data_IF_727896116262
#
_entry.id   IF_727896116262
#
_cell.length_a   1.000
_cell.length_b   1.000
_cell.length_c   1.000
_cell.angle_alpha   90.00
_cell.angle_beta   90.00
_cell.angle_gamma   90.00
#
_symmetry.space_group_name_H-M   'P 1'
#
loop_
_entity.id
_entity.type
_entity.pdbx_description
1 polymer ?
#
# COMPACT_ATOMS: atom_id res chain seq x y z
N UNK A 1 9.76 -17.85 20.51
CA UNK A 1 9.14 -19.11 20.29
C UNK A 1 7.99 -18.89 18.48
N UNK A 2 8.45 -19.77 18.10
CA UNK A 2 8.00 -19.77 16.60
C UNK A 2 6.23 -19.73 16.06
N UNK A 3 6.03 -20.41 16.90
CA UNK A 3 4.10 -20.77 17.27
C UNK A 3 3.69 -19.73 17.95
N UNK A 4 4.15 -18.96 18.76
CA UNK A 4 3.76 -18.14 18.96
C UNK A 4 3.56 -17.00 18.36
N UNK A 5 4.56 -16.54 17.70
CA UNK A 5 4.78 -15.38 16.10
C UNK A 5 3.95 -15.94 15.35
N UNK A 6 3.42 -17.36 15.05
CA UNK A 6 3.08 -17.92 13.88
C UNK A 6 1.07 -17.32 13.82
N UNK A 7 0.71 -18.04 15.72
CA UNK A 7 -0.47 -17.35 15.82
C UNK A 7 -0.26 -15.72 15.90
N UNK A 8 0.05 -15.12 16.79
CA UNK A 8 -0.09 -13.96 16.21
C UNK A 8 -0.36 -13.02 14.77
N UNK A 9 0.85 -13.74 14.34
CA UNK A 9 0.45 -12.99 12.47
C UNK A 9 -0.80 -13.10 11.70
N UNK A 10 -1.09 -14.65 12.36
CA UNK A 10 -2.37 -14.94 11.60
C UNK A 10 -3.33 -14.32 12.49
N UNK A 11 -3.94 -14.03 13.65
CA UNK A 11 -4.56 -12.94 14.42
C UNK A 11 -4.14 -11.57 13.60
N UNK A 12 -3.36 -11.04 13.19
CA UNK A 12 -2.95 -9.42 13.47
C UNK A 12 -3.70 -9.11 11.99
N UNK A 13 -3.16 -10.12 11.36
CA UNK A 13 -3.35 -10.28 9.33
C UNK A 13 -5.19 -10.48 9.33
N UNK A 14 -5.33 -11.03 10.53
CA UNK A 14 -7.11 -11.92 9.93
C UNK A 14 -8.34 -11.07 9.83
N UNK A 15 -9.83 -11.47 9.39
CA UNK A 15 -10.14 -10.78 8.59
C UNK A 15 -11.34 -10.17 9.73
N UNK A 16 -11.17 -10.54 11.10
CA UNK A 16 -11.80 -10.05 12.07
C UNK A 16 -11.16 -8.70 12.83
N UNK A 17 -9.89 -8.79 13.09
CA UNK A 17 -8.79 -8.19 13.19
C UNK A 17 -8.69 -6.72 12.32
N UNK A 18 -8.67 -6.97 10.70
CA UNK A 18 -9.25 -6.00 9.78
C UNK A 18 -10.51 -5.52 10.06
N UNK A 19 -11.89 -6.13 10.12
CA UNK A 19 -12.83 -5.65 10.30
C UNK A 19 -12.67 -4.70 11.46
N UNK A 20 -12.23 -5.16 12.66
CA UNK A 20 -12.36 -4.46 13.93
C UNK A 20 -11.95 -2.69 13.13
N UNK A 21 -10.27 -2.77 12.95
CA UNK A 21 -9.77 -1.63 12.61
C UNK A 21 -10.50 -0.88 11.63
N UNK A 22 -11.38 -1.84 10.68
CA UNK A 22 -11.87 -0.59 9.38
C UNK A 22 -13.37 0.01 10.06
N UNK A 23 -13.99 -0.70 10.88
CA UNK A 23 -15.25 -0.48 11.76
C UNK A 23 -15.34 0.43 12.65
N UNK A 24 -13.88 0.51 14.06
CA UNK A 24 -13.84 0.79 15.17
C UNK A 24 -12.48 1.80 15.28
N UNK A 25 -11.95 1.45 14.45
CA UNK A 25 -10.92 2.70 14.26
C UNK A 25 -10.44 3.66 12.95
N UNK A 26 -9.74 3.82 12.43
CA UNK A 26 -9.08 4.37 11.19
C UNK A 26 -8.58 3.69 9.81
N UNK A 27 -8.75 2.44 9.98
CA UNK A 27 -8.06 1.70 8.81
C UNK A 27 -9.15 1.64 7.98
N UNK A 28 -8.33 2.60 6.89
CA UNK A 28 -9.09 2.95 5.91
C UNK A 28 -8.53 1.66 4.51
N UNK A 29 -7.76 1.26 4.50
CA UNK A 29 -7.10 0.49 3.43
C UNK A 29 -7.15 -1.34 4.13
N UNK A 30 -8.02 -1.70 4.28
CA UNK A 30 -7.75 -3.13 4.64
C UNK A 30 -7.31 -3.93 3.28
N UNK A 31 -6.58 -5.10 3.52
CA UNK A 31 -6.12 -5.76 2.45
C UNK A 31 -6.90 -7.09 1.91
N UNK A 32 -7.77 -7.52 2.71
CA UNK A 32 -8.96 -7.85 2.37
C UNK A 32 -10.28 -7.71 2.01
N UNK A 33 -10.66 -8.42 0.96
CA UNK A 33 -11.97 -7.75 0.08
C UNK A 33 -13.08 -8.56 0.83
N UNK A 34 -12.75 -9.44 1.86
CA UNK A 34 -13.96 -9.73 2.85
C UNK A 34 -14.23 -8.72 3.85
N UNK A 35 -13.93 -7.85 4.48
CA UNK A 35 -13.42 -6.44 4.56
C UNK A 35 -13.92 -5.52 3.87
N UNK A 36 -14.00 -5.57 2.76
CA UNK A 36 -14.31 -4.44 1.46
C UNK A 36 -15.84 -4.53 1.46
N UNK A 37 -15.94 -6.03 1.54
CA UNK A 37 -17.59 -5.94 1.84
C UNK A 37 -18.82 -5.41 2.46
N UNK A 38 -17.77 -5.18 3.79
CA UNK A 38 -18.90 -4.70 4.98
C UNK A 38 -19.27 -3.57 5.22
N UNK A 39 -20.86 -3.34 4.80
CA UNK A 39 -21.47 -2.27 4.71
C UNK A 39 -21.07 -1.01 5.64
N UNK A 40 -21.20 -1.07 6.88
CA UNK A 40 -20.60 -0.42 8.42
C UNK A 40 -19.28 0.06 7.83
N UNK A 41 -18.10 -0.46 7.42
CA UNK A 41 -17.06 0.27 6.63
C UNK A 41 -17.22 0.95 5.47
N UNK A 42 -17.91 0.73 4.82
CA UNK A 42 -18.34 1.50 3.37
C UNK A 42 -19.14 2.77 3.36
N UNK A 43 -20.22 2.53 4.32
CA UNK A 43 -20.72 3.47 5.16
C UNK A 43 -19.82 5.04 5.39
N UNK A 44 -19.19 4.47 6.53
CA UNK A 44 -18.07 5.18 7.16
C UNK A 44 -17.09 5.38 5.97
N UNK A 45 -16.64 5.29 4.96
CA UNK A 45 -15.83 5.62 4.26
C UNK A 45 -16.30 6.71 3.52
N UNK A 46 -17.57 6.54 3.46
CA UNK A 46 -18.28 7.07 2.14
C UNK A 46 -18.65 8.38 2.59
N UNK A 47 -18.94 8.55 4.15
CA UNK A 47 -19.31 9.77 4.48
C UNK A 47 -17.74 10.51 5.18
N UNK A 48 -16.48 10.22 5.45
CA UNK A 48 -15.77 10.62 5.53
C UNK A 48 -14.51 10.97 4.48
N UNK A 49 -14.91 10.63 3.43
CA UNK A 49 -14.05 10.46 2.55
C UNK A 49 -14.93 10.19 1.03
N UNK A 50 -15.76 11.15 0.76
CA UNK A 50 -16.75 11.36 -0.54
C UNK A 50 -15.56 10.85 -2.00
N UNK A 51 -16.25 9.55 -2.64
CA UNK A 51 -15.54 9.73 -3.60
C UNK A 51 -14.28 8.23 -3.41
N UNK A 52 -14.01 7.54 -2.21
CA UNK A 52 -12.82 6.63 -1.98
C UNK A 52 -13.50 5.34 -2.30
N UNK A 53 -15.13 4.98 -2.02
CA UNK A 53 -15.36 3.70 -2.23
C UNK A 53 -15.73 4.04 -3.78
N UNK A 54 -16.26 4.72 -4.68
CA UNK A 54 -16.36 4.67 -5.79
C UNK A 54 -15.03 4.53 -6.61
N UNK A 55 -13.76 5.06 -6.72
CA UNK A 55 -12.85 5.03 -6.70
C UNK A 55 -11.98 4.06 -6.35
N UNK A 56 -12.26 3.21 -5.51
CA UNK A 56 -11.81 1.77 -5.27
C UNK A 56 -12.31 0.37 -6.07
N UNK A 57 -13.53 0.76 -5.94
CA UNK A 57 -14.25 -0.14 -6.87
C UNK A 57 -14.34 0.01 -8.27
N UNK A 58 -13.82 1.26 -9.27
CA UNK A 58 -13.44 1.75 -10.34
C UNK A 58 -12.06 0.81 -10.47
N UNK A 59 -11.11 1.25 -9.70
CA UNK A 59 -9.54 0.44 -10.14
C UNK A 59 -9.20 -0.59 -9.27
N UNK A 60 -9.48 -1.69 -8.54
CA UNK A 60 -9.10 -2.35 -7.86
C UNK A 60 -9.18 -3.78 -8.93
N UNK A 61 -10.13 -3.57 -9.83
CA UNK A 61 -10.18 -4.66 -10.49
C UNK A 61 -9.32 -5.05 -11.53
N UNK A 62 -8.58 -3.66 -12.38
CA UNK A 62 -7.61 -3.70 -12.85
C UNK A 62 -6.60 -3.65 -12.53
N UNK A 63 -6.24 -3.43 -11.11
CA UNK A 63 -5.13 -3.24 -10.58
C UNK A 63 -4.13 -5.31 -10.22
N UNK A 64 -2.60 -5.02 -10.87
CA UNK A 64 -1.89 -6.30 -10.36
C UNK A 64 -0.45 -5.63 -10.39
N UNK A 65 0.10 -6.62 -9.52
CA UNK A 65 1.13 -6.50 -9.25
C UNK A 65 2.27 -7.65 -10.56
N UNK A 66 2.98 -6.05 -11.28
CA UNK A 66 3.26 -6.95 -12.48
C UNK A 66 4.89 -6.88 -12.59
N UNK A 67 5.55 -6.69 -11.00
CA UNK A 67 7.09 -7.13 -10.52
C UNK A 67 7.45 -7.85 -9.67
N UNK A 68 8.23 -8.26 -9.42
CA UNK A 68 8.98 -9.51 -9.02
C UNK A 68 9.75 -8.64 -7.61
N UNK A 69 9.90 -8.51 -6.57
CA UNK A 69 10.64 -7.76 -5.70
C UNK A 69 12.32 -8.62 -6.21
N UNK A 70 13.41 -8.33 -6.37
CA UNK A 70 14.75 -8.65 -6.39
C UNK A 70 15.22 -8.55 -4.95
N UNK A 71 16.04 -9.15 -4.65
CA UNK A 71 16.95 -9.39 -3.21
C UNK A 71 17.58 -7.89 -3.22
N UNK A 72 17.97 -7.09 -3.84
CA UNK A 72 18.02 -5.77 -3.82
C UNK A 72 17.39 -4.62 -4.11
N UNK A 73 15.72 -5.13 -3.85
CA UNK A 73 14.97 -4.38 -4.08
C UNK A 73 14.82 -2.80 -3.45
N UNK A 74 15.09 -3.21 -1.81
CA UNK A 74 14.97 -2.25 -1.25
C UNK A 74 16.26 -1.22 -1.20
N UNK A 75 17.49 -1.07 -1.17
CA UNK A 75 19.05 -0.56 -1.68
C UNK A 75 18.27 0.19 -3.01
N UNK A 76 18.19 -0.66 -4.02
CA UNK A 76 17.36 0.31 -5.38
C UNK A 76 16.62 0.90 -5.19
N UNK A 77 15.63 0.98 -4.65
CA UNK A 77 14.47 1.86 -4.40
C UNK A 77 15.01 3.00 -3.53
N UNK A 78 15.19 2.44 -2.70
CA UNK A 78 16.23 3.85 -1.44
C UNK A 78 17.07 4.66 -2.29
N UNK A 79 17.74 4.43 -3.22
CA UNK A 79 18.66 4.91 -4.15
C UNK A 79 17.74 5.81 -5.72
N UNK A 80 17.17 5.16 -5.46
CA UNK A 80 15.95 5.58 -6.72
C UNK A 80 15.53 6.96 -6.40
N UNK A 81 14.67 6.97 -4.55
CA UNK A 81 14.54 7.91 -4.07
C UNK A 81 15.26 9.01 -3.80
N UNK A 82 16.43 8.66 -3.57
CA UNK A 82 17.44 9.69 -3.50
C UNK A 82 17.90 10.84 -4.89
N UNK A 83 17.53 10.17 -6.10
CA UNK A 83 18.08 10.56 -7.40
C UNK A 83 16.71 11.14 -7.03
N UNK A 84 15.95 10.66 -7.32
CA UNK A 84 14.59 11.53 -7.67
C UNK A 84 14.61 12.68 -6.96
N UNK A 85 14.46 12.76 -5.78
CA UNK A 85 14.60 14.23 -5.06
C UNK A 85 15.82 15.00 -5.23
N UNK A 86 16.68 15.03 -5.62
CA UNK A 86 17.88 15.79 -6.58
C UNK A 86 17.18 16.23 -7.84
N UNK A 87 16.59 15.48 -8.65
CA UNK A 87 15.82 15.98 -9.62
C UNK A 87 14.51 16.86 -9.42
N UNK A 88 13.76 16.41 -8.46
CA UNK A 88 13.17 17.75 -7.73
C UNK A 88 13.46 19.03 -7.75
N UNK A 89 14.48 18.50 -6.82
CA UNK A 89 15.39 19.75 -6.22
C UNK A 89 15.97 20.40 -7.33
N UNK A 90 16.26 20.27 -8.71
CA UNK A 90 16.41 20.57 -9.67
C UNK A 90 18.40 20.51 -9.49
N UNK A 91 19.09 20.18 -8.45
CA UNK A 91 20.15 19.71 -8.12
C UNK A 91 21.23 18.58 -9.56
N UNK A 92 20.66 18.21 -10.37
CA UNK A 92 20.52 17.13 -11.47
C UNK A 92 20.07 17.19 -12.44
N UNK A 93 19.80 17.76 -13.50
CA UNK A 93 19.55 17.42 -14.58
C UNK A 93 18.09 15.93 -14.54
N UNK A 94 16.86 15.83 -15.64
CA UNK A 94 16.34 14.62 -15.48
C UNK A 94 17.18 13.55 -16.09
N UNK A 95 17.54 13.83 -17.03
CA UNK A 95 18.03 12.79 -17.92
C UNK A 95 19.17 12.02 -17.32
N UNK A 96 20.45 13.17 -17.24
CA UNK A 96 21.75 12.63 -16.20
C UNK A 96 21.25 12.11 -14.95
N UNK A 97 20.02 12.37 -14.17
CA UNK A 97 19.89 11.79 -12.79
C UNK A 97 19.54 10.10 -13.42
N UNK A 98 18.53 9.69 -14.42
CA UNK A 98 17.85 8.67 -14.94
C UNK A 98 18.94 8.07 -15.40
N UNK A 99 20.20 8.54 -16.10
CA UNK A 99 20.89 7.63 -16.70
C UNK A 99 22.08 7.18 -15.54
N UNK A 100 22.28 8.18 -14.32
CA UNK A 100 23.20 7.16 -13.30
C UNK A 100 22.29 6.11 -12.12
N UNK A 101 21.11 6.18 -12.68
CA UNK A 101 20.16 4.76 -11.49
C UNK A 101 19.98 3.92 -12.80
N UNK A 102 20.53 3.79 -14.29
CA UNK A 102 20.40 2.74 -14.78
C UNK A 102 22.29 1.90 -15.13
N UNK A 103 22.87 2.58 -14.47
CA UNK A 103 24.62 1.55 -14.14
C UNK A 103 24.33 1.22 -12.78
#
# INVERSE_FOLDING_TARGET
DKDATWYFMQWASGPEHGLFGATKMDFVNPVRQSVWKDEMFREKLNKSYPGYVEMFDASAPGASIKFTAQPLFFDLTTEWAATLQKMVAKEVPVDEGLDKLAE
#
